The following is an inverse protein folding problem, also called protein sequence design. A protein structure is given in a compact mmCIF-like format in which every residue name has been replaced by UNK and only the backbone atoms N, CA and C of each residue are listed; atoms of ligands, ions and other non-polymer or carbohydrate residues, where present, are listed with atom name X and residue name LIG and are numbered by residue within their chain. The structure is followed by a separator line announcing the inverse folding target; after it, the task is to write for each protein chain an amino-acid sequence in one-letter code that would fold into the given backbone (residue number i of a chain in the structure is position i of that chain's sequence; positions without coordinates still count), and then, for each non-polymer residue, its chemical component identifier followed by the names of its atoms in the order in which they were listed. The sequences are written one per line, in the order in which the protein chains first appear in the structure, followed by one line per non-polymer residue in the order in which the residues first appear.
data_IF_043623466380
#
_entry.id   IF_043623466380
#
_cell.length_a   1.000
_cell.length_b   1.000
_cell.length_c   1.000
_cell.angle_alpha   90.00
_cell.angle_beta   90.00
_cell.angle_gamma   90.00
#
_symmetry.space_group_name_H-M   'P 1'
#
loop_
_entity.id
_entity.type
_entity.pdbx_description
1 polymer ?
#
# COMPACT_ATOMS: atom_id res chain seq x y z
N UNK A 1 -6.74 27.10 7.43
CA UNK A 1 -7.53 27.12 8.23
C UNK A 1 -7.33 26.92 9.40
N UNK A 2 -7.68 27.42 10.70
CA UNK A 2 -7.28 26.83 12.20
C UNK A 2 -8.06 25.27 12.57
N UNK A 3 -6.87 24.86 11.98
CA UNK A 3 -6.33 23.32 13.45
C UNK A 3 -5.29 23.50 14.47
N UNK A 4 -4.38 24.22 14.10
CA UNK A 4 -3.37 24.20 14.75
C UNK A 4 -3.34 25.01 15.96
N UNK A 5 -4.27 25.31 16.22
CA UNK A 5 -4.47 26.90 17.97
C UNK A 5 -5.31 26.72 18.86
N UNK A 6 -5.51 25.13 19.10
CA UNK A 6 -6.49 24.46 20.49
C UNK A 6 -5.19 23.31 21.24
N UNK A 7 -3.69 23.11 20.27
CA UNK A 7 -3.21 22.09 21.19
C UNK A 7 -2.02 22.66 22.56
N UNK A 8 -2.21 24.21 22.34
CA UNK A 8 -1.43 24.82 23.21
C UNK A 8 -2.14 25.30 24.53
N UNK A 9 -3.37 25.12 24.61
CA UNK A 9 -4.28 26.38 25.64
C UNK A 9 -4.49 24.81 27.07
N UNK A 10 -4.59 23.73 26.55
CA UNK A 10 -5.14 22.28 27.67
C UNK A 10 -4.16 21.56 27.66
N UNK A 11 -3.09 20.79 26.92
CA UNK A 11 -2.32 19.96 27.70
C UNK A 11 -3.44 18.28 27.22
N UNK A 12 -4.31 18.70 27.30
CA UNK A 12 -5.50 17.10 27.49
C UNK A 12 -5.06 16.73 26.05
N UNK A 13 -4.59 17.54 24.77
CA UNK A 13 -4.96 16.26 23.53
C UNK A 13 -3.52 15.94 23.55
N UNK A 14 -2.15 16.17 24.08
CA UNK A 14 -1.09 15.55 24.72
C UNK A 14 -1.18 14.68 25.16
N UNK A 15 -2.31 14.62 26.53
CA UNK A 15 -2.36 13.47 27.16
C UNK A 15 -3.16 12.03 26.92
N UNK A 16 -3.85 12.62 25.78
CA UNK A 16 -4.86 11.74 25.02
C UNK A 16 -3.51 10.98 24.36
N UNK A 17 -2.99 11.57 23.15
CA UNK A 17 -2.15 10.86 22.32
C UNK A 17 -0.84 10.33 22.95
N UNK A 18 -0.36 11.01 24.05
CA UNK A 18 0.43 9.64 24.63
C UNK A 18 -0.46 8.41 25.27
N UNK A 19 -1.27 8.53 25.84
CA UNK A 19 -2.18 7.45 26.09
C UNK A 19 -2.45 6.48 25.29
N UNK A 20 -2.63 7.20 23.73
CA UNK A 20 -3.23 6.39 22.71
C UNK A 20 -1.54 5.61 21.90
N UNK A 21 -0.61 6.56 21.93
CA UNK A 21 0.80 6.02 21.46
C UNK A 21 1.12 4.95 22.83
N UNK A 22 1.03 5.02 23.99
CA UNK A 22 1.36 3.96 24.66
C UNK A 22 0.37 2.34 24.70
N UNK A 23 -0.62 2.70 24.40
CA UNK A 23 -1.76 1.29 24.13
C UNK A 23 -0.92 0.78 22.83
N UNK A 24 -0.74 1.70 21.75
CA UNK A 24 -0.39 1.02 20.27
C UNK A 24 0.96 0.75 20.64
N UNK A 25 1.93 1.05 21.17
CA UNK A 25 3.05 0.21 21.29
C UNK A 25 2.88 -0.56 22.85
N UNK A 26 2.37 -1.03 23.56
CA UNK A 26 2.35 -2.23 24.17
C UNK A 26 1.67 -3.52 23.26
N UNK A 27 0.41 -3.31 22.60
CA UNK A 27 -0.13 -3.92 21.19
C UNK A 27 0.61 -4.61 20.44
N UNK A 28 1.61 -3.23 19.55
CA UNK A 28 2.37 -3.55 19.17
C UNK A 28 3.62 -4.49 19.04
N UNK A 29 4.03 -4.41 20.08
CA UNK A 29 5.06 -5.02 20.52
C UNK A 29 4.67 -6.57 20.71
N UNK A 30 3.89 -6.82 21.49
CA UNK A 30 3.46 -8.48 21.83
C UNK A 30 2.83 -8.77 20.18
N UNK A 31 1.92 -7.91 19.41
CA UNK A 31 1.69 -8.46 17.94
C UNK A 31 2.85 -8.97 17.00
N UNK A 32 3.83 -7.84 16.86
CA UNK A 32 5.43 -8.12 16.12
C UNK A 32 5.90 -8.98 16.48
N UNK A 33 6.29 -9.79 17.50
CA UNK A 33 6.47 -10.89 18.19
C UNK A 33 6.15 -12.23 17.84
N UNK A 34 4.32 -12.22 18.05
CA UNK A 34 3.92 -13.43 17.77
C UNK A 34 3.76 -13.04 15.58
N UNK A 35 3.97 -12.29 15.09
CA UNK A 35 3.99 -12.60 13.44
C UNK A 35 5.39 -12.74 12.94
N UNK A 36 6.15 -12.48 13.88
CA UNK A 36 7.75 -13.13 13.20
C UNK A 36 7.77 -14.47 13.58
N UNK A 37 7.41 -14.87 14.64
CA UNK A 37 7.16 -16.19 14.97
C UNK A 37 6.64 -17.46 13.98
N UNK A 38 5.47 -16.22 13.68
CA UNK A 38 4.46 -16.89 12.55
C UNK A 38 4.57 -16.25 11.46
N UNK A 39 5.59 -16.58 10.72
CA UNK A 39 5.87 -15.45 9.27
C UNK A 39 5.37 -16.76 8.51
N UNK A 40 5.09 -17.92 8.56
CA UNK A 40 4.93 -18.91 7.45
C UNK A 40 3.79 -18.67 6.88
N UNK A 41 2.89 -18.19 8.39
CA UNK A 41 1.35 -18.50 8.11
C UNK A 41 0.76 -17.05 8.17
N UNK A 42 0.81 -16.33 7.16
CA UNK A 42 0.89 -14.85 7.07
C UNK A 42 -0.51 -14.57 7.46
N UNK A 43 -1.61 -13.81 8.22
CA UNK A 43 -2.55 -13.40 8.15
C UNK A 43 -2.34 -11.44 7.29
N UNK A 44 -3.39 -11.51 6.66
CA UNK A 44 -3.89 -10.05 6.18
C UNK A 44 -3.27 -8.93 7.19
N UNK A 45 -3.91 -8.75 8.27
CA UNK A 45 -3.82 -7.94 9.30
C UNK A 45 -2.85 -7.71 10.05
N UNK A 46 -1.96 -9.23 9.46
CA UNK A 46 -0.54 -8.91 10.20
C UNK A 46 0.57 -7.69 9.90
N UNK A 47 0.16 -7.23 8.70
CA UNK A 47 0.89 -6.74 7.97
C UNK A 47 0.33 -4.98 6.73
N UNK A 48 -1.34 -5.43 6.79
CA UNK A 48 -1.96 -4.56 5.71
C UNK A 48 -1.84 -3.34 6.25
N UNK A 49 -1.90 -2.04 5.56
CA UNK A 49 -2.55 -0.63 5.88
C UNK A 49 -3.78 -0.15 6.80
N UNK A 50 -4.64 -0.96 6.69
CA UNK A 50 -5.95 -0.55 7.54
C UNK A 50 -5.99 -1.36 8.93
N UNK A 51 -5.31 -2.13 9.13
CA UNK A 51 -5.72 -3.13 10.76
C UNK A 51 -3.93 -3.66 10.47
N UNK A 52 -2.65 -3.65 9.95
CA UNK A 52 -1.72 -4.15 10.08
C UNK A 52 -0.98 -3.17 10.81
N UNK A 53 0.15 -3.91 10.64
CA UNK A 53 1.75 -2.72 10.68
C UNK A 53 2.40 -2.07 9.67
N UNK A 54 1.37 -2.44 8.58
CA UNK A 54 2.03 -0.80 7.55
C UNK A 54 0.91 0.33 8.20
N UNK A 55 0.12 0.39 8.12
CA UNK A 55 -0.84 1.43 9.36
C UNK A 55 -0.23 1.72 10.43
N UNK A 56 -0.03 1.09 11.18
CA UNK A 56 0.53 1.69 12.56
C UNK A 56 1.48 2.10 12.54
N UNK A 57 2.90 1.78 11.49
CA UNK A 57 3.89 2.39 10.75
C UNK A 57 4.17 3.48 10.46
N UNK A 58 2.82 3.56 9.65
CA UNK A 58 2.41 4.80 8.84
C UNK A 58 1.93 5.89 9.82
N UNK A 59 1.67 5.22 10.99
CA UNK A 59 0.96 7.07 12.21
C UNK A 59 1.80 6.75 13.46
N UNK A 60 2.66 5.42 13.55
CA UNK A 60 3.81 6.03 14.80
C UNK A 60 5.03 6.89 14.44
N UNK A 61 5.18 7.02 12.58
CA UNK A 61 6.44 7.76 11.96
C UNK A 61 5.83 9.33 12.22
N UNK A 62 4.56 9.67 12.51
CA UNK A 62 4.57 11.10 13.09
C UNK A 62 5.21 11.62 14.54
N UNK A 63 5.56 10.66 15.06
CA UNK A 63 6.16 10.70 16.50
C UNK A 63 7.85 10.10 16.66
N UNK A 64 8.45 9.99 15.69
CA UNK A 64 9.67 8.85 15.19
C UNK A 64 10.81 9.42 15.93
N UNK A 65 10.43 10.37 16.48
CA UNK A 65 12.09 11.19 17.36
C UNK A 65 11.34 10.81 19.03
N UNK A 66 10.62 10.22 19.34
CA UNK A 66 10.26 9.33 20.89
C UNK A 66 10.99 8.08 20.45
N UNK A 67 12.09 7.82 21.23
CA UNK A 67 12.88 6.76 21.63
C UNK A 67 12.08 5.24 21.13
N UNK A 68 11.43 5.07 21.92
CA UNK A 68 10.30 3.93 22.32
C UNK A 68 10.00 3.79 21.05
N UNK A 69 9.17 4.70 20.58
CA UNK A 69 8.49 4.69 19.13
C UNK A 69 9.54 4.57 17.78
N UNK A 70 10.65 4.63 17.80
CA UNK A 70 11.50 4.57 17.03
C UNK A 70 12.30 3.00 16.97
N UNK A 71 11.95 2.74 17.90
CA UNK A 71 12.47 1.43 18.14
C UNK A 71 11.43 0.23 17.94
N UNK A 72 10.13 0.62 17.93
CA UNK A 72 8.94 -0.21 17.58
C UNK A 72 8.31 -0.09 15.81
N UNK A 73 8.83 1.18 15.51
CA UNK A 73 8.94 0.85 13.82
C UNK A 73 9.99 0.51 13.43
N UNK A 74 11.27 0.78 13.96
CA UNK A 74 12.54 -0.12 13.58
C UNK A 74 11.97 -2.01 13.44
N UNK A 75 11.52 -2.32 14.81
CA UNK A 75 10.69 -3.73 14.86
C UNK A 75 10.01 -4.37 13.68
N UNK A 76 8.78 -3.26 13.36
CA UNK A 76 8.09 -3.62 12.96
C UNK A 76 8.08 -3.44 11.13
N UNK A 77 9.56 -2.75 11.06
CA UNK A 77 9.95 -2.49 9.19
C UNK A 77 10.95 -4.06 9.65
N UNK A 78 11.48 -4.15 10.36
CA UNK A 78 12.09 -5.76 10.76
C UNK A 78 10.93 -6.91 10.08
N UNK A 79 9.54 -6.83 10.71
CA UNK A 79 8.74 -8.00 10.52
C UNK A 79 8.23 -7.71 8.62
N UNK A 80 8.12 -6.61 8.20
CA UNK A 80 7.69 -6.35 6.76
C UNK A 80 8.89 -6.51 6.12
N UNK A 81 10.13 -6.72 5.98
CA UNK A 81 11.48 -6.85 5.24
C UNK A 81 11.51 -8.81 5.38
N UNK A 82 11.06 -9.15 6.81
CA UNK A 82 10.93 -10.57 6.95
C UNK A 82 10.21 -11.13 5.84
N UNK A 83 8.86 -10.43 5.52
CA UNK A 83 7.80 -10.38 4.35
C UNK A 83 7.87 -10.63 3.08
N UNK A 84 9.08 -9.81 2.71
CA UNK A 84 10.01 -10.02 1.31
C UNK A 84 10.69 -10.71 1.20
N UNK A 85 11.35 -11.28 2.38
CA UNK A 85 12.44 -12.98 1.87
C UNK A 85 11.33 -14.42 1.80
N UNK A 86 12.39 -15.03 1.03
CA UNK A 86 11.91 -16.33 0.06
C UNK A 86 11.72 -17.27 1.11
N UNK A 87 10.07 -18.17 0.40
CA UNK A 87 9.96 -19.42 1.50
C UNK A 87 9.93 -20.45 0.23
N UNK A 88 9.96 -21.59 0.50
CA UNK A 88 9.67 -23.11 -0.11
C UNK A 88 7.86 -23.34 0.33
N UNK A 89 6.74 -23.33 -1.17
CA UNK A 89 5.83 -23.31 -1.11
C UNK A 89 5.30 -24.25 -1.92
N UNK A 90 4.86 -25.54 -2.00
CA UNK A 90 4.68 -26.43 -3.11
C UNK A 90 5.30 -26.84 -4.03
N UNK A 91 6.79 -27.11 -3.59
CA UNK A 91 7.89 -27.08 -4.47
C UNK A 91 8.29 -25.42 -4.78
N UNK A 92 7.76 -24.40 -4.73
CA UNK A 92 8.48 -23.17 -5.42
C UNK A 92 8.78 -22.27 -4.24
N UNK A 93 9.84 -21.45 -4.93
CA UNK A 93 10.39 -20.43 -4.22
C UNK A 93 9.96 -19.09 -4.57
N UNK A 94 8.70 -18.96 -3.68
CA UNK A 94 7.80 -17.58 -3.15
C UNK A 94 8.39 -16.71 -1.41
N UNK A 95 7.34 -15.17 -2.29
CA UNK A 95 7.89 -14.59 -0.87
C UNK A 95 7.08 -14.71 0.49
N UNK A 96 7.22 -14.89 1.47
CA UNK A 96 6.78 -15.12 2.75
C UNK A 96 5.07 -14.04 3.12
N UNK A 97 4.92 -13.32 2.25
CA UNK A 97 3.58 -12.70 1.71
C UNK A 97 2.68 -13.43 1.27
N UNK A 98 2.82 -14.32 0.30
CA UNK A 98 1.84 -15.46 0.27
C UNK A 98 0.67 -15.75 1.48
N UNK A 99 -0.18 -15.62 1.15
CA UNK A 99 -1.75 -15.82 1.63
C UNK A 99 -2.27 -17.18 1.74
N UNK A 100 -2.06 -17.72 2.50
CA UNK A 100 -2.54 -19.11 2.17
C UNK A 100 -4.08 -19.07 2.22
N UNK A 101 -5.18 -20.20 1.39
CA UNK A 101 -6.19 -20.65 1.52
C UNK A 101 -6.89 -20.47 2.44
N UNK A 102 -6.68 -20.87 3.71
CA UNK A 102 -7.13 -20.59 5.16
C UNK A 102 -7.41 -19.59 5.52
N UNK A 103 -5.55 -18.46 5.27
CA UNK A 103 -6.09 -17.22 5.75
C UNK A 103 -6.79 -16.31 4.70
N UNK A 104 -7.53 -16.85 3.65
CA UNK A 104 -8.23 -15.83 3.16
C UNK A 104 -9.70 -15.22 3.64
N UNK A 105 -9.78 -13.81 3.63
CA UNK A 105 -11.01 -13.04 4.47
C UNK A 105 -12.29 -13.78 4.11
N UNK A 106 -12.51 -13.90 3.14
CA UNK A 106 -14.13 -14.91 2.62
C UNK A 106 -14.31 -16.47 2.82
N UNK A 107 -14.67 -16.96 2.90
CA UNK A 107 -15.39 -18.59 2.87
C UNK A 107 -15.19 -18.79 1.35
N UNK A 108 -15.43 -18.05 0.25
CA UNK A 108 -15.28 -18.32 -1.41
C UNK A 108 -14.20 -17.94 -1.85
N UNK A 109 -13.67 -17.25 -1.10
CA UNK A 109 -12.05 -17.09 -1.48
C UNK A 109 -11.29 -18.12 -1.53
N UNK A 110 -11.40 -18.98 -0.44
CA UNK A 110 -10.53 -20.21 -0.30
C UNK A 110 -10.67 -20.87 -1.16
N UNK A 111 -12.05 -21.36 -1.69
CA UNK A 111 -12.51 -21.70 -3.48
C UNK A 111 -12.08 -21.36 -4.24
N UNK A 112 -11.48 -19.80 -4.47
CA UNK A 112 -10.90 -19.52 -5.31
C UNK A 112 -9.21 -19.24 -5.67
N UNK A 113 -8.74 -19.02 -4.11
CA UNK A 113 -7.74 -19.22 -4.19
C UNK A 113 -6.95 -20.66 -3.36
N UNK A 114 -7.74 -21.89 -3.61
CA UNK A 114 -7.20 -22.99 -3.01
C UNK A 114 -5.81 -22.94 -3.00
N UNK A 115 -4.58 -23.02 -3.21
CA UNK A 115 -3.24 -22.81 -3.02
C UNK A 115 -2.64 -21.32 -2.28
N UNK A 116 -3.56 -20.50 -2.38
CA UNK A 116 -3.08 -18.82 -1.62
C UNK A 116 -3.15 -18.09 -2.71
N UNK A 117 -3.17 -16.91 -2.47
CA UNK A 117 -2.44 -15.61 -3.05
C UNK A 117 -1.19 -14.96 -2.64
N UNK A 118 -1.21 -13.09 -3.71
CA UNK A 118 -0.53 -12.64 -3.37
C UNK A 118 -1.42 -11.18 -3.51
N UNK A 119 -1.85 -10.24 -2.53
CA UNK A 119 -2.53 -9.37 -2.67
C UNK A 119 -1.66 -7.93 -2.98
N UNK A 120 -1.59 -7.73 -4.07
CA UNK A 120 -1.17 -6.11 -4.58
C UNK A 120 -2.01 -4.87 -4.43
N UNK A 121 -2.93 -4.83 -3.98
CA UNK A 121 -3.59 -3.80 -3.62
C UNK A 121 -2.81 -3.24 -2.35
N UNK A 122 -3.31 -1.58 -2.24
CA UNK A 122 -2.37 -0.86 -1.03
C UNK A 122 -3.39 -0.94 0.29
N UNK A 123 -4.72 -1.47 0.12
CA UNK A 123 -5.10 -1.63 1.30
C UNK A 123 -4.64 -2.69 2.08
N UNK A 124 -4.62 -4.12 1.88
CA UNK A 124 -4.47 -5.25 1.87
C UNK A 124 -3.39 -6.12 1.73
N UNK A 125 -2.34 -5.59 0.57
CA UNK A 125 -1.39 -5.94 0.13
C UNK A 125 0.11 -5.59 0.25
N UNK A 126 0.82 -6.21 -0.50
CA UNK A 126 2.26 -5.65 -0.31
C UNK A 126 2.38 -3.89 -0.86
N UNK A 127 1.54 -3.53 -1.47
CA UNK A 127 1.11 -1.90 -1.74
C UNK A 127 1.53 -1.15 -0.26
N UNK A 128 0.91 -1.56 0.72
CA UNK A 128 0.68 -0.94 2.26
C UNK A 128 1.93 -1.02 2.94
N UNK A 129 2.74 -2.62 2.33
CA UNK A 129 4.03 -2.83 3.08
C UNK A 129 5.30 -1.78 2.07
N UNK A 130 4.62 -1.66 1.23
CA UNK A 130 5.93 -0.89 0.27
C UNK A 130 5.41 0.14 0.23
N UNK A 131 4.60 0.99 0.62
CA UNK A 131 4.47 2.70 1.36
C UNK A 131 5.20 2.71 2.61
N UNK A 132 4.86 1.53 3.92
CA UNK A 132 5.49 2.01 4.91
C UNK A 132 6.81 1.74 5.01
N UNK A 133 7.49 0.90 4.02
CA UNK A 133 9.09 0.63 3.97
C UNK A 133 9.77 2.46 3.86
N UNK A 134 8.87 2.32 2.57
CA UNK A 134 9.31 3.57 1.39
C UNK A 134 9.12 5.25 2.42
N UNK A 135 8.19 5.28 2.95
CA UNK A 135 7.67 6.91 3.82
C UNK A 135 8.85 6.55 5.33
N UNK A 136 9.04 5.38 5.50
CA UNK A 136 10.28 4.89 6.50
C UNK A 136 11.37 6.02 6.17
N UNK A 137 11.73 5.01 4.99
CA UNK A 137 13.51 5.64 4.21
C UNK A 137 13.38 7.21 3.75
N UNK A 138 12.42 7.58 3.46
CA UNK A 138 12.18 9.16 3.42
C UNK A 138 12.37 9.66 4.73
N UNK A 139 12.03 9.43 5.72
CA UNK A 139 11.86 10.23 6.92
C UNK A 139 13.15 9.79 7.76
N UNK A 140 14.15 9.40 7.13
CA UNK A 140 15.23 8.83 7.37
C UNK A 140 15.62 7.73 8.78
N UNK A 141 14.51 6.96 8.61
CA UNK A 141 14.68 5.66 9.08
C UNK A 141 14.75 4.55 8.23
N UNK A 142 16.30 4.36 8.46
CA UNK A 142 16.83 2.96 7.49
C UNK A 142 17.02 1.87 8.48
N UNK A 143 16.68 0.68 8.02
CA UNK A 143 16.85 -1.21 8.57
C UNK A 143 17.63 -1.45 7.30
N UNK A 144 18.54 -3.16 8.11
CA UNK A 144 19.16 -3.33 7.21
C UNK A 144 18.16 -4.15 6.37
N UNK A 145 18.39 -4.53 5.08
CA UNK A 145 17.17 -5.12 3.83
C UNK A 145 16.11 -4.19 3.94
N UNK A 146 16.07 -3.16 3.92
CA UNK A 146 14.58 -2.18 3.78
C UNK A 146 14.94 -1.83 2.43
N UNK A 147 15.73 -1.43 1.66
CA UNK A 147 15.70 -1.17 0.18
C UNK A 147 15.69 -2.40 -0.34
N UNK A 148 16.52 -3.60 -0.21
CA UNK A 148 16.24 -4.60 -1.06
C UNK A 148 14.63 -5.05 -0.81
N UNK A 149 13.82 -4.86 0.41
CA UNK A 149 12.69 -5.26 0.19
C UNK A 149 11.28 -4.75 -0.70
N UNK A 150 12.01 -3.35 -0.63
CA UNK A 150 11.16 -2.41 -1.79
C UNK A 150 11.82 -2.81 -3.06
N UNK A 151 12.94 -3.01 -3.27
CA UNK A 151 12.90 -3.32 -4.53
C UNK A 151 12.63 -4.53 -4.97
N UNK A 152 12.25 -5.66 -4.29
CA UNK A 152 11.47 -7.31 -4.80
C UNK A 152 10.28 -6.94 -4.71
N UNK A 153 9.48 -5.87 -4.32
CA UNK A 153 8.01 -5.30 -4.37
C UNK A 153 7.95 -4.63 -5.47
N UNK A 154 8.98 -4.05 -5.53
CA UNK A 154 8.64 -2.95 -6.69
C UNK A 154 9.02 -4.38 -8.31
N UNK A 155 9.97 -5.54 -8.35
CA UNK A 155 9.94 -6.40 -9.09
C UNK A 155 8.50 -7.26 -9.45
N UNK A 156 7.69 -7.55 -8.19
CA UNK A 156 6.68 -8.20 -8.37
C UNK A 156 5.72 -6.97 -9.64
N UNK A 157 5.20 -5.48 -8.52
CA UNK A 157 4.45 -4.98 -9.38
C UNK A 157 5.08 -4.49 -11.02
N UNK A 158 6.50 -4.44 -11.27
CA UNK A 158 6.90 -4.95 -12.90
C UNK A 158 6.70 -6.03 -13.61
N UNK A 159 6.83 -7.10 -12.69
CA UNK A 159 6.11 -8.35 -13.83
C UNK A 159 4.64 -8.38 -13.63
N UNK A 160 4.32 -8.09 -13.30
CA UNK A 160 2.75 -8.50 -13.24
C UNK A 160 1.83 -6.87 -13.38
N UNK A 161 2.10 -5.97 -14.20
CA UNK A 161 1.77 -4.92 -14.80
C UNK A 161 1.10 -5.38 -16.36
N UNK A 162 0.31 -4.40 -16.52
CA UNK A 162 -0.33 -4.69 -17.66
C UNK A 162 -0.13 -3.14 -18.55
N UNK A 163 -0.48 -3.34 -19.90
CA UNK A 163 -0.36 -1.85 -20.73
C UNK A 163 -1.59 -2.19 -21.67
N UNK A 164 -2.28 -1.57 -21.58
CA UNK A 164 -3.12 -1.59 -23.08
C UNK A 164 -2.94 -0.87 -24.21
N UNK A 165 -3.97 -0.92 -24.59
CA UNK A 165 -3.66 -0.22 -26.61
C UNK A 165 -3.28 0.96 -26.44
N UNK A 166 -4.12 1.61 -25.10
CA UNK A 166 -3.89 3.08 -25.38
C UNK A 166 -2.30 3.28 -24.90
N UNK A 167 -1.49 2.54 -24.08
CA UNK A 167 -0.53 2.52 -23.41
C UNK A 167 -0.46 2.90 -21.75
N UNK A 168 -1.89 2.67 -21.43
CA UNK A 168 -2.20 2.88 -20.15
C UNK A 168 -1.40 1.70 -19.45
N UNK A 169 -0.87 2.17 -18.30
CA UNK A 169 -0.35 1.00 -16.81
C UNK A 169 -1.60 0.43 -16.13
N UNK A 170 -1.94 -0.53 -15.97
CA UNK A 170 -3.09 -0.95 -14.78
C UNK A 170 -1.89 -2.30 -14.12
N UNK A 171 -2.51 -2.79 -13.03
CA UNK A 171 -1.77 -4.06 -12.00
C UNK A 171 -3.32 -5.04 -11.67
N UNK A 172 -3.36 -6.22 -11.57
CA UNK A 172 -4.65 -7.10 -11.48
C UNK A 172 -4.64 -6.72 -9.37
N UNK A 173 -5.46 -6.62 -8.75
CA UNK A 173 -5.42 -6.50 -7.57
C UNK A 173 -5.16 -7.76 -6.51
N UNK A 174 -5.31 -8.98 -6.77
CA UNK A 174 -4.72 -10.29 -6.43
C UNK A 174 -4.12 -11.19 -7.62
N UNK A 175 -3.09 -11.81 -7.32
CA UNK A 175 -3.08 -12.78 -8.48
C UNK A 175 -2.60 -14.00 -7.33
N UNK A 176 -3.44 -15.54 -7.99
CA UNK A 176 -3.26 -16.76 -7.73
C UNK A 176 -1.99 -17.03 -7.56
N UNK A 177 -1.86 -18.60 -6.52
CA UNK A 177 -0.20 -19.11 -6.82
C UNK A 177 0.05 -19.49 -7.91
N UNK A 178 -0.77 -19.82 -8.77
CA UNK A 178 -0.46 -20.38 -10.05
C UNK A 178 0.15 -19.51 -11.09
N UNK A 179 -0.69 -18.30 -10.68
CA UNK A 179 -0.29 -17.14 -11.67
C UNK A 179 0.44 -16.97 -11.62
N UNK A 180 0.92 -16.49 -9.92
CA UNK A 180 2.08 -16.04 -9.84
C UNK A 180 3.61 -16.76 -10.15
N UNK A 181 2.99 -18.51 -9.92
CA UNK A 181 4.47 -19.24 -10.69
C UNK A 181 4.46 -19.10 -12.15
N UNK A 182 3.68 -18.90 -12.71
CA UNK A 182 3.69 -19.01 -14.27
C UNK A 182 4.35 -17.61 -14.93
N UNK A 183 4.13 -16.52 -13.95
CA UNK A 183 4.26 -15.01 -14.37
C UNK A 183 2.94 -14.72 -14.94
N UNK A 184 2.05 -14.91 -15.44
CA UNK A 184 0.79 -14.75 -15.95
C UNK A 184 -0.22 -14.95 -15.71
N UNK A 185 -0.93 -13.41 -15.24
CA UNK A 185 -2.25 -13.35 -14.69
C UNK A 185 -2.75 -12.94 -15.70
N UNK A 186 -4.51 -12.78 -15.20
CA UNK A 186 -5.16 -12.13 -16.40
C UNK A 186 -6.24 -11.18 -15.70
N UNK A 187 -6.12 -9.99 -16.19
CA UNK A 187 -6.99 -8.78 -15.45
C UNK A 187 -8.08 -9.14 -15.44
N UNK A 188 -9.09 -9.58 -14.54
CA UNK A 188 -10.83 -9.36 -15.00
C UNK A 188 -11.26 -7.94 -14.43
N UNK A 189 -10.45 -7.45 -14.17
CA UNK A 189 -10.97 -5.81 -13.71
C UNK A 189 -10.18 -4.56 -13.78
N UNK A 190 -10.48 -3.51 -14.52
CA UNK A 190 -9.95 -2.43 -14.22
C UNK A 190 -10.05 -1.55 -12.87
N UNK A 191 -11.29 -1.40 -11.79
CA UNK A 191 -11.25 -0.45 -11.02
C UNK A 191 -10.12 0.10 -10.63
N UNK A 192 -10.35 1.80 -10.79
CA UNK A 192 -9.52 3.10 -10.06
C UNK A 192 -9.59 2.79 -8.42
N UNK A 193 -9.66 1.73 -7.70
CA UNK A 193 -9.95 1.77 -6.00
C UNK A 193 -8.79 2.29 -5.39
N UNK A 194 -8.72 2.77 -4.39
CA UNK A 194 -7.38 2.95 -4.15
C UNK A 194 -7.02 2.07 -3.16
N UNK A 195 -7.96 1.30 -2.77
CA UNK A 195 -7.56 -0.14 -2.14
C UNK A 195 -6.98 -1.19 -3.18
N UNK A 196 -7.86 -1.37 -4.04
CA UNK A 196 -7.56 -2.28 -5.18
C UNK A 196 -7.30 -1.84 -6.76
N UNK A 197 -6.59 -1.39 -6.87
CA UNK A 197 -6.48 -0.89 -8.08
C UNK A 197 -5.31 0.32 -8.86
N UNK A 198 -4.83 0.90 -9.86
CA UNK A 198 -3.77 1.84 -9.89
C UNK A 198 -3.75 3.13 -9.24
N UNK A 199 -4.81 3.47 -8.95
CA UNK A 199 -4.23 4.95 -8.27
C UNK A 199 -3.48 4.43 -6.57
N UNK A 200 -3.68 3.70 -6.16
CA UNK A 200 -3.08 3.50 -4.62
C UNK A 200 -1.72 2.51 -4.98
N UNK A 201 -1.65 1.68 -6.23
CA UNK A 201 -1.03 0.77 -6.30
C UNK A 201 0.62 1.75 -7.27
N UNK A 202 -0.10 2.99 -8.50
CA UNK A 202 1.44 3.91 -8.79
C UNK A 202 1.92 4.90 -7.76
N UNK A 203 0.53 5.39 -6.70
CA UNK A 203 0.90 6.31 -5.36
C UNK A 203 2.29 5.48 -4.75
N UNK A 204 2.27 4.18 -4.67
CA UNK A 204 3.13 3.21 -3.67
C UNK A 204 4.54 3.16 -4.38
N UNK A 205 3.77 2.50 -5.59
CA UNK A 205 5.54 2.53 -6.94
C UNK A 205 5.98 3.94 -6.58
N UNK A 206 5.06 4.66 -6.67
CA UNK A 206 6.32 6.13 -7.38
C UNK A 206 7.19 7.03 -5.72
N UNK A 207 6.75 6.70 -4.63
CA UNK A 207 7.37 6.96 -3.70
C UNK A 207 8.61 5.86 -3.20
N UNK A 208 7.93 4.64 -3.83
CA UNK A 208 9.60 3.59 -3.06
C UNK A 208 9.76 3.72 -4.36
N UNK A 209 9.89 4.23 -5.69
CA UNK A 209 11.39 4.25 -6.47
C UNK A 209 11.84 5.68 -6.53
N UNK A 210 11.33 6.78 -5.47
CA UNK A 210 11.81 8.39 -5.32
C UNK A 210 12.79 7.35 -4.30
N UNK A 211 12.48 6.89 -3.11
CA UNK A 211 12.90 6.59 -1.89
C UNK A 211 14.37 5.46 -2.19
N UNK A 212 14.19 4.78 -3.31
CA UNK A 212 15.96 4.31 -3.69
C UNK A 212 16.07 4.09 -4.98
N UNK A 213 15.74 5.19 -6.00
CA UNK A 213 16.14 5.71 -7.39
C UNK A 213 15.51 4.65 -8.51
N UNK A 214 14.71 4.19 -8.51
CA UNK A 214 14.25 3.30 -9.01
C UNK A 214 13.45 4.09 -10.17
N UNK A 215 13.88 4.54 -11.64
CA UNK A 215 13.48 5.43 -12.45
C UNK A 215 12.42 4.37 -13.04
N UNK A 216 12.65 2.91 -13.53
CA UNK A 216 11.62 2.06 -14.21
C UNK A 216 9.93 2.65 -13.34
N UNK A 217 10.53 2.20 -11.85
CA UNK A 217 8.91 1.91 -11.15
C UNK A 217 8.26 3.65 -10.91
N UNK A 218 9.50 4.53 -10.90
CA UNK A 218 8.57 6.15 -11.42
C UNK A 218 7.89 6.28 -12.65
N UNK A 219 8.52 6.10 -13.58
CA UNK A 219 7.77 5.62 -14.93
C UNK A 219 6.44 5.03 -15.03
N UNK A 220 6.45 4.05 -14.32
CA UNK A 220 5.27 3.02 -14.67
C UNK A 220 4.20 3.20 -13.88
N UNK A 221 4.93 4.47 -12.50
CA UNK A 221 3.79 4.73 -11.64
C UNK A 221 2.98 6.32 -12.52
N UNK A 222 4.05 6.96 -13.24
CA UNK A 222 3.52 8.14 -13.92
C UNK A 222 2.23 7.78 -15.10
N UNK A 223 2.97 6.48 -15.57
CA UNK A 223 2.42 5.94 -16.77
C UNK A 223 1.03 5.46 -16.30
N UNK A 224 0.23 5.18 -15.28
CA UNK A 224 -0.52 4.65 -14.34
C UNK A 224 -1.53 5.66 -14.29
N UNK A 225 -1.19 6.41 -14.16
CA UNK A 225 -1.67 7.92 -13.39
C UNK A 225 -2.28 8.86 -14.81
N UNK A 226 -1.03 8.66 -15.46
CA UNK A 226 -1.75 9.39 -17.31
C UNK A 226 -2.76 8.88 -17.42
N UNK A 227 -2.88 7.56 -17.44
CA UNK A 227 -3.68 6.24 -18.10
C UNK A 227 -5.38 6.65 -17.32
N UNK A 228 -5.29 6.84 -16.56
CA UNK A 228 -6.57 7.31 -15.54
C UNK A 228 -6.91 8.36 -15.51
N UNK A 229 -5.83 9.69 -15.44
CA UNK A 229 -6.30 10.53 -16.25
C UNK A 229 -7.11 11.27 -17.67
N UNK A 230 -6.67 10.54 -18.79
CA UNK A 230 -7.25 10.12 -19.75
C UNK A 230 -8.39 9.25 -20.07
N UNK A 231 -8.57 8.32 -18.81
CA UNK A 231 -10.18 7.50 -19.21
C UNK A 231 -10.86 8.41 -19.12
N UNK A 232 -12.05 8.05 -19.83
CA UNK A 232 -13.26 8.48 -19.15
C UNK A 232 -13.83 7.74 -17.96
N UNK A 233 -14.61 8.56 -17.36
CA UNK A 233 -15.32 8.22 -15.58
C UNK A 233 -16.21 7.03 -15.80
N UNK A 234 -16.55 6.40 -16.92
CA UNK A 234 -17.43 5.22 -16.75
C UNK A 234 -16.25 3.82 -17.04
N UNK A 235 -14.93 4.62 -17.70
CA UNK A 235 -14.19 3.29 -17.57
C UNK A 235 -13.49 3.18 -16.48
N UNK A 236 -13.46 4.24 -15.07
CA UNK A 236 -12.90 3.54 -14.04
C UNK A 236 -13.76 2.81 -13.15
N UNK A 237 -14.99 2.27 -13.09
CA UNK A 237 -15.61 1.73 -12.95
C UNK A 237 -15.83 1.92 -10.90
N UNK A 238 -15.92 3.18 -10.91
CA UNK A 238 -16.50 3.79 -9.72
C UNK A 238 -17.88 3.74 -9.67
N UNK A 239 -18.48 3.73 -8.38
CA UNK A 239 -19.96 4.03 -8.16
C UNK A 239 -20.39 5.06 -6.69
N UNK A 240 -19.14 5.44 -6.10
CA UNK A 240 -19.72 6.32 -4.88
C UNK A 240 -18.88 7.34 -4.89
N UNK A 241 -19.24 7.84 -3.96
CA UNK A 241 -18.07 9.41 -3.56
C UNK A 241 -16.95 9.19 -2.61
N UNK A 242 -16.87 7.59 -1.89
CA UNK A 242 -16.29 7.23 -1.11
C UNK A 242 -14.53 7.25 -1.67
N UNK A 243 -13.53 7.24 -0.12
CA UNK A 243 -12.28 6.91 -0.30
C UNK A 243 -12.05 5.53 -0.86
N UNK A 244 -12.51 4.77 -0.29
CA UNK A 244 -11.77 3.49 -0.26
C UNK A 244 -11.89 2.68 -1.53
N UNK A 245 -12.98 3.30 -2.64
CA UNK A 245 -13.36 2.30 -3.97
C UNK A 245 -13.95 3.46 -4.72
N UNK A 246 -14.06 4.82 -4.47
CA UNK A 246 -15.00 5.60 -4.84
C UNK A 246 -13.85 6.52 -5.30
N UNK A 247 -14.86 8.13 -5.80
CA UNK A 247 -14.18 8.88 -6.63
C UNK A 247 -13.31 9.70 -5.63
N UNK A 248 -13.74 9.95 -4.98
CA UNK A 248 -12.72 10.34 -3.52
C UNK A 248 -11.33 9.99 -3.30
N UNK A 249 -11.20 8.43 -3.56
CA UNK A 249 -9.81 7.79 -3.34
C UNK A 249 -9.19 8.22 -4.43
N UNK A 250 -9.76 8.24 -5.63
CA UNK A 250 -9.06 8.63 -6.90
C UNK A 250 -8.44 9.75 -7.06
N UNK A 251 -9.15 10.85 -6.39
CA UNK A 251 -8.96 12.37 -6.31
C UNK A 251 -7.89 12.41 -5.13
N UNK A 252 -7.50 11.59 -3.96
CA UNK A 252 -6.72 11.89 -3.41
C UNK A 252 -5.58 11.42 -4.07
N UNK A 253 -5.25 10.15 -4.68
CA UNK A 253 -4.38 10.06 -5.70
C UNK A 253 -3.43 10.68 -6.50
N UNK A 254 -4.42 11.16 -7.16
CA UNK A 254 -4.20 12.04 -8.35
C UNK A 254 -3.77 13.89 -7.82
N UNK A 255 -4.29 14.16 -6.62
CA UNK A 255 -3.78 15.21 -5.80
C UNK A 255 -2.52 15.14 -5.05
N UNK A 256 -2.28 14.08 -4.53
CA UNK A 256 -0.94 13.64 -4.42
C UNK A 256 0.23 13.67 -5.32
N UNK A 257 -0.18 12.76 -6.20
CA UNK A 257 0.90 13.11 -7.64
C UNK A 257 1.01 14.12 -7.93
N UNK A 258 -0.02 15.34 -8.24
CA UNK A 258 0.11 16.09 -8.58
C UNK A 258 0.97 17.44 -7.83
N UNK A 259 0.78 17.10 -6.57
CA UNK A 259 1.53 17.86 -5.73
C UNK A 259 3.35 17.75 -5.85
N UNK A 260 3.73 16.19 -5.67
CA UNK A 260 4.89 15.53 -6.20
C UNK A 260 5.48 16.00 -7.08
N UNK A 261 4.68 15.74 -8.27
CA UNK A 261 5.09 16.05 -9.84
C UNK A 261 5.30 17.29 -10.16
N UNK A 262 4.12 18.32 -9.85
CA UNK A 262 3.57 19.87 -10.49
C UNK A 262 2.75 19.17 -12.19
N UNK A 263 2.91 18.47 -12.32
CA UNK A 263 1.97 18.31 -13.58
C UNK A 263 0.92 18.41 -14.01
N UNK A 264 0.74 19.50 -14.57
CA UNK A 264 -0.66 20.33 -14.43
C UNK A 264 -1.56 19.65 -14.82
N UNK A 265 -1.89 18.43 -16.08
CA UNK A 265 -2.82 17.41 -16.29
C UNK A 265 -3.13 16.47 -15.24
N UNK A 266 -2.46 16.24 -13.97
CA UNK A 266 -2.78 15.87 -12.89
C UNK A 266 -3.93 16.77 -12.14
N UNK A 267 -3.73 18.22 -11.62
CA UNK A 267 -4.20 19.12 -11.63
C UNK A 267 -5.76 19.34 -12.43
N UNK A 268 -5.68 19.37 -13.69
CA UNK A 268 -6.89 19.04 -14.36
C UNK A 268 -7.62 17.63 -14.08
N UNK A 269 -7.41 16.68 -14.35
CA UNK A 269 -7.79 15.46 -13.81
C UNK A 269 -8.49 15.45 -12.76
N UNK A 270 -7.97 16.12 -11.67
CA UNK A 270 -7.76 16.44 -10.19
C UNK A 270 -9.55 16.96 -9.92
N UNK A 271 -9.54 18.44 -10.74
CA UNK A 271 -11.02 19.19 -10.76
C UNK A 271 -11.84 18.39 -11.39
N UNK A 272 -11.80 17.52 -12.64
CA UNK A 272 -12.69 16.68 -13.17
C UNK A 272 -13.40 15.82 -12.20
N UNK A 273 -12.44 15.21 -11.37
CA UNK A 273 -13.06 14.35 -9.85
C UNK A 273 -13.69 15.18 -9.42
N UNK A 274 -13.17 16.47 -9.04
CA UNK A 274 -14.02 16.52 -7.85
C UNK A 274 -15.39 17.32 -8.83
N UNK A 275 -16.05 18.03 -9.92
CA UNK A 275 -17.04 17.89 -10.66
C UNK A 275 -17.95 17.20 -10.43
N UNK A 276 -17.35 15.56 -10.69
CA UNK A 276 -18.44 14.66 -10.40
C UNK A 276 -18.57 14.57 -8.98
N UNK A 277 -17.75 14.69 -8.15
CA UNK A 277 -18.17 14.65 -6.68
C UNK A 277 -19.20 15.24 -6.36
N UNK A 278 -18.99 16.37 -6.65
CA UNK A 278 -19.76 17.71 -6.61
C UNK A 278 -21.12 17.43 -6.77
N UNK A 279 -21.43 16.99 -7.89
CA UNK A 279 -22.53 16.45 -8.74
C UNK A 279 -23.36 15.11 -8.12
N UNK A 280 -22.86 14.70 -7.22
CA UNK A 280 -23.64 13.40 -6.77
C UNK A 280 -24.62 13.58 -5.54
#
# INVERSE_FOLDING_TARGET
MKICTISTVSGHYKDIIDRLNNLIIASSKEDIKAYKRNIKDVKISSFDAISGLSGVIAYLLFFKDEEDIRKLIMEGLSYLVGLTQDREVYGYVVPNYHISSKNQLLDIEKDIYMKGNFNLGLSNGIGGILAALSIALMEGIEIAGQRKAIERILEDYKRFHYVDNNGAVYWPGIIKFEDYISGQCKIDGRRAGWCYGSPGIARAMYMAGNAIGDKEAIELSLKAIDGLCNMKEEEWMLNSPTICHGYAGLLTAVQAMYKDTGNVKYRECADRIMEIILSL
#
